data_IF_375651976423
#
_entry.id   IF_375651976423
#
_cell.length_a   1.000
_cell.length_b   1.000
_cell.length_c   1.000
_cell.angle_alpha   90.00
_cell.angle_beta   90.00
_cell.angle_gamma   90.00
#
_symmetry.space_group_name_H-M   'P 1'
#
loop_
_entity.id
_entity.type
_entity.pdbx_description
1 polymer ?
#
# COMPACT_ATOMS: atom_id res chain seq x y z
N UNK A 1 1.71 -4.48 1.97
CA UNK A 1 3.35 -4.36 1.53
C UNK A 1 3.24 -2.67 0.56
N UNK A 2 2.99 -3.44 -0.46
CA UNK A 2 3.20 -2.22 -1.65
C UNK A 2 2.64 -0.72 -1.40
N UNK A 3 1.28 -0.86 -0.71
CA UNK A 3 0.86 -0.05 -0.77
C UNK A 3 1.42 1.21 0.42
N UNK A 4 1.62 0.18 1.47
CA UNK A 4 2.29 1.53 2.96
C UNK A 4 3.64 2.11 1.89
N UNK A 5 4.41 1.03 0.98
CA UNK A 5 5.62 1.59 0.56
C UNK A 5 5.56 2.81 -0.21
N UNK A 6 4.26 2.58 -1.36
CA UNK A 6 3.99 4.12 -2.19
C UNK A 6 3.43 5.09 -1.18
N UNK A 7 2.62 5.03 -0.61
CA UNK A 7 1.97 6.17 0.17
C UNK A 7 2.95 6.70 1.08
N UNK A 8 3.73 6.47 1.86
CA UNK A 8 4.68 6.33 3.36
C UNK A 8 5.94 7.41 2.13
N UNK A 9 6.49 6.79 0.73
CA UNK A 9 7.39 7.64 0.17
C UNK A 9 6.71 8.99 -0.44
N UNK A 10 5.21 9.31 -0.44
CA UNK A 10 4.56 10.78 -0.83
C UNK A 10 4.71 11.93 0.54
N UNK A 11 5.16 11.36 1.53
CA UNK A 11 5.39 12.68 1.98
C UNK A 11 3.94 12.88 2.95
N UNK A 12 3.31 11.52 3.35
CA UNK A 12 2.08 11.46 4.34
C UNK A 12 2.77 11.34 5.45
N UNK A 13 1.84 12.36 5.99
CA UNK A 13 2.40 12.12 8.03
C UNK A 13 2.09 10.86 8.78
N UNK A 14 1.23 10.03 7.82
CA UNK A 14 0.65 8.88 8.63
C UNK A 14 -0.40 8.02 7.69
N UNK A 15 0.08 6.65 8.08
CA UNK A 15 -1.03 5.69 7.29
C UNK A 15 -1.68 4.63 8.29
N UNK A 16 -2.51 4.16 7.66
CA UNK A 16 -3.39 3.26 8.32
C UNK A 16 -4.15 2.50 7.67
N UNK A 17 -5.14 1.69 8.55
CA UNK A 17 -6.16 1.00 7.78
C UNK A 17 -7.49 1.67 8.94
N UNK A 18 -8.67 0.97 8.22
CA UNK A 18 -9.86 1.71 8.68
C UNK A 18 -11.17 1.08 8.14
N UNK A 19 -12.22 1.14 9.50
CA UNK A 19 -13.75 0.23 9.20
C UNK A 19 -13.14 -1.30 8.45
N UNK A 20 -14.34 -1.82 8.29
CA UNK A 20 -14.57 -3.29 7.43
C UNK A 20 -14.35 -4.61 8.55
N UNK A 21 -12.91 -4.30 9.30
CA UNK A 21 -13.86 -5.71 10.41
C UNK A 21 -13.16 -4.75 12.13
N UNK A 22 -13.28 -5.77 12.71
CA UNK A 22 -13.23 -5.58 14.43
C UNK A 22 -11.72 -5.12 14.55
N UNK A 23 -11.42 -4.82 15.79
CA UNK A 23 -9.83 -4.88 16.01
C UNK A 23 -8.97 -5.87 16.05
N UNK A 24 -9.94 -6.94 16.89
CA UNK A 24 -9.34 -8.14 16.27
C UNK A 24 -8.37 -8.92 15.03
N UNK A 25 -9.23 -8.59 14.02
CA UNK A 25 -8.94 -8.72 12.49
C UNK A 25 -7.93 -8.28 12.32
N UNK A 26 -7.49 -6.78 12.56
CA UNK A 26 -6.67 -5.76 12.34
C UNK A 26 -5.23 -5.80 12.89
N UNK A 27 -5.18 -6.75 13.79
CA UNK A 27 -3.81 -6.79 14.95
C UNK A 27 -2.56 -6.78 14.05
N UNK A 28 -3.05 -8.35 12.96
CA UNK A 28 -1.76 -8.79 12.29
C UNK A 28 -1.26 -7.69 11.03
N UNK A 29 -2.48 -7.09 11.23
CA UNK A 29 -2.47 -6.13 9.25
C UNK A 29 -1.14 -4.71 9.70
N UNK A 30 -1.92 -4.43 11.15
CA UNK A 30 -1.05 -3.59 11.77
C UNK A 30 0.46 -3.85 12.28
N UNK A 31 0.71 -5.13 12.47
CA UNK A 31 1.74 -5.84 12.53
C UNK A 31 2.90 -5.68 11.61
N UNK A 32 2.41 -5.98 9.99
CA UNK A 32 2.40 -5.75 8.93
C UNK A 32 3.15 -4.91 8.07
N UNK A 33 1.79 -3.81 8.88
CA UNK A 33 2.26 -2.39 8.05
C UNK A 33 3.66 -1.59 9.06
N UNK A 34 3.77 -1.93 10.65
CA UNK A 34 4.55 -1.70 11.01
C UNK A 34 5.98 -2.32 10.92
N UNK A 35 6.42 -3.36 10.31
CA UNK A 35 7.47 -3.85 10.49
C UNK A 35 8.07 -3.11 8.96
N UNK A 36 7.43 -2.06 8.39
CA UNK A 36 7.72 -1.39 7.15
C UNK A 36 8.02 0.09 6.74
N UNK A 37 6.98 0.22 7.98
CA UNK A 37 6.25 1.82 8.18
C UNK A 37 7.55 2.73 8.73
N UNK A 38 7.81 3.63 7.84
CA UNK A 38 8.86 4.80 8.67
C UNK A 38 7.69 5.59 9.40
N UNK A 39 7.11 5.71 8.64
CA UNK A 39 5.92 6.74 9.54
C UNK A 39 4.70 6.34 10.81
N UNK A 40 4.36 6.94 10.78
CA UNK A 40 2.92 6.50 12.21
C UNK A 40 1.73 5.64 11.30
N UNK A 41 1.90 4.59 12.37
CA UNK A 41 0.50 3.71 11.76
C UNK A 41 -0.48 4.49 12.44
N UNK A 42 -1.71 4.48 11.77
CA UNK A 42 -3.06 4.29 12.69
C UNK A 42 -3.79 3.16 12.10
N UNK A 43 -5.11 2.90 13.77
CA UNK A 43 -5.79 1.96 13.13
C UNK A 43 -7.11 2.20 13.69
N UNK A 44 -8.47 2.44 12.87
CA UNK A 44 -10.19 2.85 13.69
C UNK A 44 -10.53 1.73 12.72
N UNK A 45 -10.37 0.27 13.46
CA UNK A 45 -11.76 -0.23 13.61
C UNK A 45 -13.30 -0.35 13.45
N UNK A 46 -13.80 -0.96 13.64
CA UNK A 46 -15.36 -0.88 14.22
C UNK A 46 -15.30 -1.18 15.42
N UNK A 47 -16.59 -1.74 16.06
CA UNK A 47 -16.53 -1.90 17.20
C UNK A 47 -17.36 -3.45 17.21
N UNK A 48 -16.22 -4.47 16.73
CA UNK A 48 -16.84 -5.73 16.44
C UNK A 48 -17.04 -5.85 14.94
N UNK A 49 -17.71 -7.09 14.57
CA UNK A 49 -18.46 -7.32 13.14
C UNK A 49 -20.05 -6.85 13.34
N UNK A 50 -20.13 -6.50 12.60
CA UNK A 50 -21.68 -6.09 12.34
C UNK A 50 -22.75 -7.48 11.97
N UNK A 51 -23.90 -7.31 12.90
CA UNK A 51 -24.59 -8.26 12.67
C UNK A 51 -26.42 -7.36 11.83
N UNK A 52 -26.76 -8.18 11.48
CA UNK A 52 -27.64 -7.94 10.15
C UNK A 52 -29.31 -7.77 11.17
N UNK A 53 -29.69 -6.76 11.94
CA UNK A 53 -30.93 -6.93 12.33
C UNK A 53 -32.02 -6.62 12.23
N UNK A 54 -33.12 -6.81 11.82
CA UNK A 54 -34.13 -5.84 10.88
C UNK A 54 -33.74 -5.07 9.66
N UNK A 55 -32.74 -5.53 8.68
CA UNK A 55 -32.19 -4.58 7.75
C UNK A 55 -31.60 -3.86 8.25
N UNK A 56 -30.59 -3.72 9.72
CA UNK A 56 -29.76 -2.50 9.84
C UNK A 56 -28.91 -3.33 10.35
N UNK A 57 -27.74 -2.84 10.18
CA UNK A 57 -26.24 -3.08 10.86
C UNK A 57 -25.90 -2.64 12.41
N UNK A 58 -26.02 -3.71 13.14
CA UNK A 58 -25.46 -3.47 14.95
C UNK A 58 -24.53 -4.11 15.08
N UNK A 59 -24.15 -3.00 15.89
CA UNK A 59 -22.42 -3.60 16.66
C UNK A 59 -22.87 -3.70 18.12
N UNK A 60 -22.19 -4.64 18.34
CA UNK A 60 -22.52 -5.19 20.06
C UNK A 60 -21.66 -5.42 20.92
N UNK A 61 -20.65 -4.67 20.49
CA UNK A 61 -18.91 -4.63 20.71
C UNK A 61 -19.35 -3.89 22.30
N UNK A 62 -18.81 -4.16 23.63
CA UNK A 62 -18.85 -3.28 24.51
C UNK A 62 -17.69 -1.85 24.35
N UNK A 63 -17.87 -1.05 24.93
CA UNK A 63 -16.46 -0.36 25.49
C UNK A 63 -15.63 -0.57 25.81
N UNK A 64 -15.71 -1.78 26.56
CA UNK A 64 -14.29 -2.42 27.98
C UNK A 64 -13.77 -3.49 26.48
N UNK A 65 -14.90 -4.46 25.65
CA UNK A 65 -14.42 -5.37 25.01
C UNK A 65 -13.30 -4.53 23.85
N UNK A 66 -14.13 -3.06 23.44
CA UNK A 66 -13.16 -2.95 22.54
C UNK A 66 -11.95 -2.40 22.89
N UNK A 67 -11.69 -1.44 23.82
CA UNK A 67 -10.61 -0.83 24.39
C UNK A 67 -9.63 -1.97 24.79
N UNK A 68 -9.71 -3.11 25.31
CA UNK A 68 -9.25 -4.68 25.82
C UNK A 68 -8.34 -4.74 24.40
N UNK A 69 -9.06 -4.80 23.20
CA UNK A 69 -8.75 -5.75 21.85
C UNK A 69 -8.25 -4.69 21.22
N UNK A 70 -8.49 -3.14 21.59
CA UNK A 70 -7.45 -2.11 20.84
C UNK A 70 -6.00 -2.07 21.73
N UNK A 71 -6.02 -2.90 22.66
CA UNK A 71 -4.53 -2.46 23.28
C UNK A 71 -3.64 -3.55 22.78
N UNK A 72 -4.33 -4.91 21.87
CA UNK A 72 -3.67 -5.43 20.97
C UNK A 72 -2.93 -4.72 19.41
N UNK A 73 -4.06 -3.95 19.35
CA UNK A 73 -3.56 -2.76 17.99
C UNK A 73 -2.62 -2.18 18.48
N UNK A 74 -2.17 -1.28 19.61
CA UNK A 74 -1.51 -0.52 19.84
C UNK A 74 0.32 -1.24 20.45
N UNK A 75 -0.06 -2.59 20.40
CA UNK A 75 0.78 -3.14 20.82
C UNK A 75 1.68 -3.95 19.67
N UNK A 76 0.53 -4.14 18.78
CA UNK A 76 1.30 -4.19 17.66
C UNK A 76 1.73 -3.64 16.73
N UNK A 77 1.97 -2.12 17.08
CA UNK A 77 2.86 -0.89 16.77
C UNK A 77 1.91 0.35 16.21
N UNK A 78 0.85 0.60 16.40
CA UNK A 78 -0.03 1.69 15.77
C UNK A 78 -0.08 3.09 17.12
N UNK A 79 0.27 3.51 16.66
CA UNK A 79 0.64 4.99 17.41
C UNK A 79 -0.26 6.04 17.40
N UNK A 80 -1.16 5.60 16.40
CA UNK A 80 -2.31 6.26 16.72
C UNK A 80 -3.84 5.52 15.91
N UNK A 81 -4.38 5.60 17.21
CA UNK A 81 -6.32 5.02 17.39
C UNK A 81 -7.21 5.81 17.75
N UNK A 82 -8.60 4.92 16.90
CA UNK A 82 -9.91 5.34 17.52
C UNK A 82 -10.53 4.65 16.89
N UNK A 83 -11.80 4.82 16.62
CA UNK A 83 -12.95 4.04 16.04
C UNK A 83 -13.50 4.05 15.03
N UNK A 84 -14.34 3.56 14.00
CA UNK A 84 -15.40 3.29 12.87
C UNK A 84 -16.64 3.30 13.00
N UNK A 85 -17.21 2.36 12.42
CA UNK A 85 -18.60 1.85 12.55
C UNK A 85 -18.70 1.37 13.55
N UNK A 86 -20.07 1.51 14.48
CA UNK A 86 -20.11 0.76 15.75
C UNK A 86 -19.70 1.57 17.17
N UNK A 87 -18.54 2.50 16.81
CA UNK A 87 -18.26 3.16 18.29
C UNK A 87 -18.68 4.56 18.37
N UNK A 88 -19.23 4.80 19.74
CA UNK A 88 -19.53 5.41 20.53
C UNK A 88 -19.10 6.02 21.57
N UNK A 89 -19.32 8.01 21.50
CA UNK A 89 -18.36 8.14 22.92
C UNK A 89 -17.83 7.59 23.86
N UNK A 90 -18.67 6.82 24.10
CA UNK A 90 -18.25 6.05 25.55
C UNK A 90 -17.23 4.65 25.06
N UNK A 91 -17.44 4.46 24.14
CA UNK A 91 -16.09 3.60 23.26
C UNK A 91 -14.65 4.38 23.30
N UNK A 92 -14.49 5.16 22.75
CA UNK A 92 -13.52 6.00 22.60
C UNK A 92 -13.15 6.51 23.90
N UNK A 93 -13.81 6.87 25.08
CA UNK A 93 -13.47 7.02 26.08
C UNK A 93 -12.72 6.09 26.48
N UNK A 94 -13.30 4.77 26.74
CA UNK A 94 -13.03 3.03 27.01
C UNK A 94 -11.41 3.40 26.23
N UNK A 95 -11.54 3.79 25.08
CA UNK A 95 -9.67 3.76 24.25
C UNK A 95 -8.98 4.72 24.96
N UNK A 96 -9.27 5.55 25.25
CA UNK A 96 -8.47 7.11 25.56
C UNK A 96 -7.99 6.46 26.82
N UNK A 97 -8.60 6.14 28.40
CA UNK A 97 -8.63 5.90 29.58
C UNK A 97 -7.24 4.73 29.50
N UNK A 98 -7.34 3.27 28.51
CA UNK A 98 -6.41 2.57 27.97
C UNK A 98 -5.36 3.29 28.01
N UNK A 99 -5.18 3.62 26.25
CA UNK A 99 -4.29 4.01 26.13
C UNK A 99 -3.34 5.19 26.46
N UNK A 100 -4.26 6.00 27.02
CA UNK A 100 -3.10 6.73 28.44
C UNK A 100 -1.99 6.58 29.13
N UNK A 101 -2.19 4.60 28.99
CA UNK A 101 -1.19 4.36 30.01
C UNK A 101 -0.23 3.26 29.62
N UNK A 102 -0.65 3.59 28.07
CA UNK A 102 0.69 2.66 27.06
C UNK A 102 1.37 3.23 26.75
N UNK A 103 2.50 2.97 26.12
CA UNK A 103 3.95 3.53 25.92
C UNK A 103 3.42 3.76 24.17
N UNK A 104 3.95 5.05 23.65
CA UNK A 104 3.73 5.21 22.74
C UNK A 104 4.60 4.14 21.89
N UNK A 105 4.16 3.59 20.62
CA UNK A 105 5.08 2.48 19.88
C UNK A 105 6.33 3.69 18.81
N UNK A 106 7.41 3.43 18.89
CA UNK A 106 8.16 3.88 18.41
C UNK A 106 8.46 3.75 16.88
N UNK A 107 8.82 4.80 15.94
CA UNK A 107 8.91 4.94 14.44
C UNK A 107 9.94 4.26 13.98
N UNK A 108 10.27 3.66 13.48
CA UNK A 108 11.58 2.93 12.90
C UNK A 108 12.17 4.14 11.99
N UNK A 109 13.66 3.99 12.25
CA UNK A 109 14.36 5.52 11.43
C UNK A 109 15.17 4.67 10.10
N UNK A 110 14.48 3.54 9.93
CA UNK A 110 15.08 2.23 8.70
C UNK A 110 14.13 2.55 7.23
N UNK A 111 15.11 2.98 6.71
CA UNK A 111 14.22 3.13 5.27
C UNK A 111 14.71 2.19 4.36
N UNK A 112 13.48 1.03 4.00
CA UNK A 112 13.46 -0.22 3.34
C UNK A 112 13.47 0.42 2.11
N UNK A 113 14.50 0.20 0.93
CA UNK A 113 14.74 1.06 -0.34
C UNK A 113 14.15 -0.82 -1.12
N UNK A 114 13.02 0.16 -1.53
CA UNK A 114 12.34 -1.01 -2.70
C UNK A 114 11.86 -0.24 -3.87
N UNK A 115 11.21 -1.19 -4.53
CA UNK A 115 10.35 -1.00 -5.82
C UNK A 115 9.15 -1.23 -6.01
N UNK A 116 8.11 -0.74 -5.87
CA UNK A 116 6.58 -1.54 -5.54
C UNK A 116 5.80 -1.38 -7.08
N UNK A 117 5.49 -2.10 -7.02
CA UNK A 117 3.85 -2.30 -7.77
C UNK A 117 2.82 -2.59 -7.07
N UNK A 118 1.26 -1.91 -8.18
CA UNK A 118 0.48 -2.43 -7.17
C UNK A 118 -0.37 -3.48 -6.21
N UNK A 119 0.34 -4.93 -7.10
CA UNK A 119 0.35 -6.08 -5.27
C UNK A 119 2.09 -6.54 -4.86
N UNK A 120 2.89 -6.21 -5.28
CA UNK A 120 4.01 -6.96 -4.71
C UNK A 120 4.70 -5.26 -4.18
N UNK A 121 5.94 -5.51 -3.61
CA UNK A 121 7.27 -4.79 -3.73
C UNK A 121 8.24 -5.66 -3.40
N UNK A 122 9.50 -5.23 -4.60
CA UNK A 122 10.96 -5.50 -4.62
C UNK A 122 11.71 -4.63 -3.86
N UNK A 123 12.49 -5.59 -2.89
CA UNK A 123 13.41 -5.21 -2.12
C UNK A 123 15.01 -4.91 -2.94
N UNK A 124 15.89 -3.50 -3.20
CA UNK A 124 16.46 -3.40 -3.25
C UNK A 124 17.61 -2.69 -2.66
N UNK A 125 18.48 -4.14 -1.91
CA UNK A 125 19.35 -3.74 -1.44
C UNK A 125 21.11 -4.08 -1.70
N UNK A 126 21.76 -3.79 -0.67
CA UNK A 126 23.64 -4.02 -1.51
C UNK A 126 23.56 -5.30 -0.72
N UNK A 127 23.04 -6.22 -0.13
CA UNK A 127 23.07 -7.41 0.48
C UNK A 127 22.13 -8.45 -0.15
N UNK A 128 21.08 -7.83 -0.72
CA UNK A 128 20.51 -8.57 -2.26
C UNK A 128 20.61 -9.19 -3.38
N UNK A 129 20.36 -10.26 -3.84
CA UNK A 129 20.56 -10.70 -4.85
C UNK A 129 20.67 -9.94 -5.73
N UNK A 130 21.16 -9.94 -7.24
CA UNK A 130 20.96 -8.99 -8.40
C UNK A 130 19.48 -9.31 -8.69
N UNK A 131 19.23 -8.33 -9.10
CA UNK A 131 17.57 -7.61 -10.24
C UNK A 131 18.00 -7.22 -11.52
N UNK A 132 17.58 -8.20 -12.18
CA UNK A 132 17.54 -8.18 -13.57
C UNK A 132 16.29 -6.66 -13.89
N UNK A 133 16.83 -5.74 -15.04
CA UNK A 133 16.43 -4.98 -15.39
C UNK A 133 16.18 -5.00 -16.97
N UNK A 134 15.04 -5.36 -17.23
CA UNK A 134 14.51 -5.71 -18.87
C UNK A 134 14.50 -4.45 -19.40
N UNK A 135 15.09 -4.05 -20.45
CA UNK A 135 15.29 -2.34 -21.62
C UNK A 135 14.29 -3.14 -22.75
N UNK A 136 13.61 -3.66 -22.77
CA UNK A 136 13.26 -3.78 -24.53
C UNK A 136 12.10 -3.18 -24.80
N UNK A 137 11.26 -2.85 -23.73
CA UNK A 137 10.40 -1.80 -24.18
C UNK A 137 11.16 -0.20 -24.20
N UNK A 138 11.95 0.10 -25.55
CA UNK A 138 12.22 1.02 -25.91
C UNK A 138 12.82 0.82 -27.21
N UNK A 139 12.00 1.93 -27.66
CA UNK A 139 11.56 1.95 -29.52
C UNK A 139 12.96 2.52 -30.00
N UNK A 140 13.93 3.06 -29.12
CA UNK A 140 15.70 3.48 -29.92
C UNK A 140 16.13 1.87 -30.84
N UNK A 141 16.49 2.17 -31.89
CA UNK A 141 17.04 1.16 -32.85
C UNK A 141 16.35 0.05 -33.32
N UNK A 142 14.63 0.29 -32.65
CA UNK A 142 13.97 -1.11 -32.82
C UNK A 142 12.67 -1.11 -34.03
N UNK A 143 13.13 -0.92 -35.28
CA UNK A 143 11.90 -0.95 -35.82
C UNK A 143 10.42 -1.27 -35.55
N UNK A 144 10.50 -2.77 -35.73
CA UNK A 144 9.33 -3.40 -35.37
C UNK A 144 8.33 -2.73 -34.16
N UNK A 145 9.66 -2.34 -33.27
CA UNK A 145 8.71 -1.66 -31.59
C UNK A 145 8.10 -0.66 -32.11
N UNK A 146 9.02 0.28 -33.01
CA UNK A 146 8.42 2.16 -33.45
C UNK A 146 6.91 1.86 -34.20
N UNK A 147 6.78 0.50 -35.67
CA UNK A 147 5.61 0.38 -35.93
C UNK A 147 4.35 0.35 -34.52
N UNK A 148 4.70 -0.76 -33.88
CA UNK A 148 3.72 -1.64 -33.17
C UNK A 148 3.55 -0.27 -31.80
N UNK A 149 4.14 0.77 -31.93
CA UNK A 149 3.81 2.21 -30.95
C UNK A 149 2.95 2.61 -31.93
N UNK A 150 3.62 3.57 -33.34
CA UNK A 150 3.11 3.66 -34.38
C UNK A 150 0.92 2.89 -34.43
N UNK A 151 0.74 1.94 -34.59
CA UNK A 151 -0.25 1.46 -35.00
C UNK A 151 -0.97 1.09 -33.29
N UNK A 152 -0.57 1.76 -32.38
CA UNK A 152 -1.05 0.93 -31.23
C UNK A 152 -1.37 -0.03 -30.62
N UNK A 153 -0.60 -0.98 -31.15
CA UNK A 153 -0.34 -2.18 -31.41
C UNK A 153 0.00 -2.68 -29.82
N UNK A 154 -1.10 -3.09 -28.89
CA UNK A 154 -0.43 -3.11 -27.29
C UNK A 154 -0.31 -4.98 -26.94
N UNK A 155 -0.46 -5.72 -27.76
CA UNK A 155 -0.89 -7.33 -27.77
C UNK A 155 1.40 -6.73 -28.22
N UNK A 156 1.70 -6.84 -28.98
CA UNK A 156 2.95 -6.91 -29.45
C UNK A 156 4.01 -6.26 -28.37
N UNK A 157 3.49 -5.11 -27.84
CA UNK A 157 4.10 -4.12 -26.86
C UNK A 157 3.80 -5.26 -25.33
N UNK A 158 3.05 -5.73 -25.34
CA UNK A 158 2.66 -6.92 -23.88
C UNK A 158 3.12 -7.74 -23.65
N UNK A 159 3.80 -8.58 -25.41
CA UNK A 159 4.56 -9.69 -25.25
C UNK A 159 6.16 -9.48 -25.71
N UNK A 160 6.17 -8.43 -26.07
CA UNK A 160 7.42 -7.66 -24.92
C UNK A 160 8.11 -7.91 -24.04
N UNK A 161 6.95 -7.53 -23.00
CA UNK A 161 7.07 -7.05 -21.67
C UNK A 161 7.09 -8.86 -21.16
N UNK A 162 6.02 -9.54 -21.22
CA UNK A 162 5.38 -11.05 -20.94
C UNK A 162 7.37 -11.87 -20.75
N UNK A 163 7.78 -11.52 -22.23
CA UNK A 163 9.16 -12.05 -22.47
C UNK A 163 10.22 -11.88 -22.01
N UNK A 164 10.18 -10.74 -21.50
CA UNK A 164 11.35 -9.95 -20.54
C UNK A 164 11.20 -10.88 -19.71
N UNK A 165 9.73 -10.87 -18.52
CA UNK A 165 9.47 -11.53 -17.34
C UNK A 165 10.16 -13.06 -17.32
N UNK A 166 9.75 -13.97 -18.88
CA UNK A 166 9.71 -15.28 -18.38
C UNK A 166 10.78 -15.57 -18.46
N UNK A 167 12.33 -14.33 -19.09
CA UNK A 167 13.49 -14.96 -18.93
C UNK A 167 13.88 -14.22 -17.73
N UNK A 168 13.27 -13.50 -16.41
CA UNK A 168 14.05 -13.83 -15.29
C UNK A 168 14.17 -12.29 -15.09
N UNK A 169 13.51 -11.04 -16.11
CA UNK A 169 13.52 -9.67 -15.70
C UNK A 169 12.44 -9.75 -14.56
N UNK A 170 13.07 -8.91 -13.46
CA UNK A 170 12.55 -8.48 -11.91
C UNK A 170 11.75 -7.13 -12.29
N UNK A 171 12.21 -6.39 -13.20
CA UNK A 171 12.03 -4.70 -13.31
C UNK A 171 11.59 -4.50 -14.56
N UNK A 172 10.53 -3.96 -15.15
CA UNK A 172 10.71 -3.53 -16.56
C UNK A 172 10.54 -1.90 -16.98
N UNK A 173 11.72 -1.92 -17.34
CA UNK A 173 12.30 -0.32 -17.83
C UNK A 173 11.22 0.05 -19.05
N UNK A 174 10.51 1.15 -19.09
CA UNK A 174 9.99 1.77 -20.28
C UNK A 174 10.34 2.98 -20.71
N UNK A 175 11.04 2.99 -21.80
CA UNK A 175 10.84 4.04 -22.11
C UNK A 175 10.25 4.59 -23.40
N UNK A 176 9.31 5.80 -23.50
CA UNK A 176 8.50 5.77 -24.96
C UNK A 176 8.86 7.78 -24.54
N UNK A 177 9.71 7.92 -26.04
CA UNK A 177 10.38 8.89 -26.20
C UNK A 177 9.02 9.63 -27.15
N UNK A 178 8.20 10.46 -26.57
CA UNK A 178 7.35 11.39 -27.13
C UNK A 178 7.38 12.16 -28.43
N UNK A 179 8.06 11.32 -28.99
CA UNK A 179 8.28 12.49 -30.29
C UNK A 179 6.06 13.34 -30.39
N UNK A 180 6.14 14.88 -31.32
CA UNK A 180 5.62 15.69 -31.24
C UNK A 180 3.89 15.54 -31.64
N UNK A 181 3.85 13.48 -32.10
CA UNK A 181 2.49 13.13 -32.80
C UNK A 181 1.85 12.63 -31.77
N UNK A 182 2.66 12.20 -30.64
CA UNK A 182 1.29 11.28 -29.66
C UNK A 182 0.34 12.55 -28.71
N UNK A 183 0.63 13.41 -28.65
CA UNK A 183 -0.25 14.56 -28.16
C UNK A 183 -1.63 14.38 -28.04
N UNK A 184 -2.05 13.88 -29.44
CA UNK A 184 -3.38 13.91 -30.14
C UNK A 184 -4.05 12.68 -29.41
N UNK A 185 -3.97 11.68 -29.25
CA UNK A 185 -5.05 10.50 -28.09
C UNK A 185 -4.19 10.24 -26.86
N UNK A 186 -5.07 11.00 -25.88
CA UNK A 186 -5.35 11.28 -24.67
C UNK A 186 -4.51 10.36 -24.03
N UNK A 187 -3.80 9.20 -24.39
CA UNK A 187 -3.38 8.42 -23.44
C UNK A 187 -1.76 8.99 -22.36
N UNK A 188 -2.30 8.89 -21.37
CA UNK A 188 -1.67 9.56 -20.06
C UNK A 188 -1.59 8.63 -19.32
N UNK A 189 0.11 7.76 -20.14
CA UNK A 189 0.63 7.24 -19.07
C UNK A 189 1.54 7.94 -18.15
N UNK A 190 1.23 8.05 -16.98
CA UNK A 190 1.45 8.38 -15.58
C UNK A 190 3.36 7.85 -15.64
N UNK A 191 4.34 8.79 -16.49
CA UNK A 191 5.53 8.75 -15.93
C UNK A 191 5.67 9.57 -14.72
N UNK A 192 6.50 8.54 -13.57
CA UNK A 192 7.07 9.19 -12.84
C UNK A 192 8.27 9.62 -12.78
N UNK A 193 9.02 10.63 -13.11
CA UNK A 193 10.19 11.12 -13.37
C UNK A 193 10.48 11.12 -11.71
N UNK A 194 11.29 10.58 -10.82
CA UNK A 194 12.07 10.60 -9.68
C UNK A 194 13.42 11.56 -10.10
N UNK A 195 13.18 13.06 -9.50
CA UNK A 195 14.45 13.92 -9.30
C UNK A 195 15.01 13.50 -8.13
#
# INVERSE_FOLDING_TARGET
MAAVNVLQNLGVAAIGVNCSTGPDKMVELVRQMKSIAFIPVFAKPNAGMPELVNDKSVYRMTPEEFAEDMKMIIEAGAGMVGGCCGTRPEHIKALADMASKMPVPEISSEHVRCISSERSSLIIDLDAPFKVVGERINPTGKKKFKEALKNEDMDYILKEAITQQDKGAHILEIIIIISHMLLRSGFAIPVYSYN
#
